data_IF_780670600339
#
_entry.id   IF_780670600339
#
_cell.length_a   1.000
_cell.length_b   1.000
_cell.length_c   1.000
_cell.angle_alpha   90.00
_cell.angle_beta   90.00
_cell.angle_gamma   90.00
#
_symmetry.space_group_name_H-M   'P 1'
#
loop_
_entity.id
_entity.type
_entity.pdbx_description
1 polymer ?
#
# COMPACT_ATOMS: atom_id res chain seq x y z
N UNK A 1 3.31 3.67 -13.14
CA UNK A 1 2.20 4.20 -13.68
C UNK A 1 1.55 5.48 -12.13
N UNK A 2 1.16 6.54 -12.74
CA UNK A 2 1.14 7.37 -11.66
C UNK A 2 -0.09 7.10 -10.90
N UNK A 3 -0.81 7.57 -9.83
CA UNK A 3 -2.62 7.75 -9.64
C UNK A 3 -3.50 8.36 -10.43
N UNK A 4 -2.86 9.20 -11.01
CA UNK A 4 -3.45 10.06 -12.57
C UNK A 4 -3.98 9.10 -13.84
N UNK A 5 -2.72 8.33 -13.88
CA UNK A 5 -2.73 7.31 -14.52
C UNK A 5 -3.56 6.10 -14.65
N UNK A 6 -3.76 6.16 -13.52
CA UNK A 6 -4.51 4.72 -12.96
C UNK A 6 -5.52 5.15 -13.18
N UNK A 7 -6.04 6.07 -12.97
CA UNK A 7 -7.53 6.65 -12.71
C UNK A 7 -8.34 6.60 -14.57
N UNK A 8 -7.17 7.62 -15.16
CA UNK A 8 -7.59 7.63 -16.95
C UNK A 8 -7.63 5.77 -17.11
N UNK A 9 -6.67 5.45 -17.09
CA UNK A 9 -7.00 3.84 -17.76
C UNK A 9 -8.09 3.24 -17.48
N UNK A 10 -8.53 3.35 -16.01
CA UNK A 10 -9.98 2.71 -15.37
C UNK A 10 -11.16 3.50 -16.01
N UNK A 11 -11.06 5.03 -16.05
CA UNK A 11 -12.19 5.41 -16.58
C UNK A 11 -12.35 5.10 -18.35
N UNK A 12 -10.90 5.13 -18.77
CA UNK A 12 -10.64 4.89 -20.35
C UNK A 12 -11.56 3.26 -20.51
N UNK A 13 -11.32 2.19 -19.90
CA UNK A 13 -11.82 0.79 -19.83
C UNK A 13 -13.20 1.34 -19.39
N UNK A 14 -14.06 1.58 -18.57
CA UNK A 14 -15.26 2.23 -18.29
C UNK A 14 -16.19 2.21 -19.70
N UNK A 15 -15.59 3.46 -20.11
CA UNK A 15 -16.25 4.01 -21.31
C UNK A 15 -16.45 2.97 -22.25
N UNK A 16 -15.38 1.80 -22.88
CA UNK A 16 -15.19 1.04 -23.51
C UNK A 16 -16.41 -0.13 -23.05
N UNK A 17 -16.50 -0.15 -21.90
CA UNK A 17 -17.50 -1.57 -21.21
C UNK A 17 -19.19 -0.93 -21.61
N UNK A 18 -18.70 0.05 -21.12
CA UNK A 18 -20.47 0.62 -21.26
C UNK A 18 -20.68 0.83 -23.01
N UNK A 19 -19.78 1.41 -23.71
CA UNK A 19 -19.92 1.19 -24.96
C UNK A 19 -20.20 -0.01 -25.24
N UNK A 20 -19.99 -1.31 -25.02
CA UNK A 20 -20.08 -2.54 -25.47
C UNK A 20 -20.99 -2.96 -24.72
N UNK A 21 -21.78 -2.60 -23.69
CA UNK A 21 -22.87 -3.36 -23.13
C UNK A 21 -22.13 -4.13 -22.18
N UNK A 22 -20.87 -4.73 -21.86
CA UNK A 22 -20.45 -5.53 -20.93
C UNK A 22 -20.31 -5.09 -19.53
N UNK A 23 -21.24 -6.06 -19.22
CA UNK A 23 -21.44 -5.70 -17.64
C UNK A 23 -20.30 -6.35 -16.96
N UNK A 24 -19.89 -7.49 -16.79
CA UNK A 24 -18.81 -7.70 -16.10
C UNK A 24 -17.52 -6.88 -16.28
N UNK A 25 -17.32 -6.68 -17.05
CA UNK A 25 -16.11 -5.49 -17.36
C UNK A 25 -16.46 -4.70 -16.57
N UNK A 26 -17.66 -3.58 -16.69
CA UNK A 26 -18.42 -2.86 -15.56
C UNK A 26 -17.84 -3.16 -14.25
N UNK A 27 -18.50 -4.65 -13.63
CA UNK A 27 -18.06 -4.87 -12.44
C UNK A 27 -16.69 -5.16 -12.14
N UNK A 28 -16.27 -5.65 -12.80
CA UNK A 28 -14.40 -5.32 -12.89
C UNK A 28 -13.71 -4.03 -12.51
N UNK A 29 -14.46 -2.76 -13.42
CA UNK A 29 -14.12 -1.17 -12.98
C UNK A 29 -14.52 -1.29 -11.52
N UNK A 30 -15.64 -1.61 -11.19
CA UNK A 30 -16.11 -1.13 -10.09
C UNK A 30 -14.75 -1.67 -9.07
N UNK A 31 -14.91 -2.98 -9.24
CA UNK A 31 -13.86 -3.60 -8.41
C UNK A 31 -11.80 -2.86 -7.86
N UNK A 32 -11.84 -2.57 -9.41
CA UNK A 32 -10.46 -1.80 -9.49
C UNK A 32 -10.80 -0.60 -8.83
N UNK A 33 -11.86 0.18 -9.08
CA UNK A 33 -11.75 1.35 -7.81
C UNK A 33 -11.94 1.16 -6.42
N UNK A 34 -12.37 -0.22 -5.81
CA UNK A 34 -12.72 -0.53 -4.29
C UNK A 34 -11.02 -0.23 -3.79
N UNK A 35 -10.52 -1.33 -4.80
CA UNK A 35 -9.00 -1.84 -4.27
C UNK A 35 -7.85 -0.43 -4.51
N UNK A 36 -8.21 0.82 -5.49
CA UNK A 36 -7.73 1.46 -5.88
C UNK A 36 -7.88 2.59 -4.46
N UNK A 37 -9.22 2.70 -3.99
CA UNK A 37 -9.38 3.67 -2.48
C UNK A 37 -8.96 2.41 -1.22
N UNK A 38 -8.70 1.66 -1.48
CA UNK A 38 -7.94 0.50 0.09
C UNK A 38 -6.57 0.87 -0.32
N UNK A 39 -6.13 1.20 -1.13
CA UNK A 39 -4.64 1.30 -1.58
C UNK A 39 -4.40 2.86 -1.05
N UNK A 40 -5.00 4.00 -1.82
CA UNK A 40 -5.27 5.49 -1.00
C UNK A 40 -4.89 5.37 0.25
N UNK A 41 -5.86 4.57 1.18
CA UNK A 41 -6.21 4.65 2.44
C UNK A 41 -4.73 4.07 3.09
N UNK A 42 -4.09 2.59 2.78
CA UNK A 42 -2.37 2.38 3.21
C UNK A 42 -1.86 2.95 3.17
N UNK A 43 -1.43 3.73 1.56
CA UNK A 43 -0.77 5.07 1.65
C UNK A 43 -0.55 6.36 2.12
N UNK A 44 -1.62 6.68 3.00
CA UNK A 44 -2.07 7.90 3.70
C UNK A 44 -1.65 7.30 5.00
N UNK A 45 -1.47 6.18 5.24
CA UNK A 45 -1.50 5.68 6.95
C UNK A 45 0.07 5.49 7.27
N UNK A 46 0.79 4.86 6.21
CA UNK A 46 2.37 5.07 5.68
C UNK A 46 2.89 6.36 5.96
N UNK A 47 2.38 7.25 5.16
CA UNK A 47 2.78 8.64 5.19
C UNK A 47 2.71 9.70 6.54
N UNK A 48 1.42 8.93 7.33
CA UNK A 48 1.31 9.68 8.41
C UNK A 48 2.16 9.53 9.51
N UNK A 49 2.50 8.10 9.53
CA UNK A 49 3.57 7.43 10.40
C UNK A 49 5.22 7.66 9.98
N UNK A 50 5.74 8.18 8.97
CA UNK A 50 6.66 8.21 8.03
C UNK A 50 7.73 9.04 9.02
N UNK A 51 7.43 9.89 9.55
CA UNK A 51 8.78 10.72 10.53
C UNK A 51 8.75 10.09 11.59
N UNK A 52 7.29 9.55 12.60
CA UNK A 52 7.66 8.45 13.80
C UNK A 52 8.44 7.34 13.48
N UNK A 53 8.23 6.34 12.49
CA UNK A 53 8.76 5.57 11.87
C UNK A 53 10.16 5.43 11.64
N UNK A 54 10.67 6.89 11.08
CA UNK A 54 12.14 7.13 10.73
C UNK A 54 13.23 7.54 11.90
N UNK A 55 12.31 7.29 12.66
CA UNK A 55 12.75 8.38 14.17
C UNK A 55 13.23 7.17 15.41
N UNK A 56 12.19 5.81 15.09
CA UNK A 56 12.23 5.38 15.81
C UNK A 56 13.41 4.40 15.43
N UNK A 57 13.59 4.01 13.98
CA UNK A 57 14.35 2.97 13.28
C UNK A 57 16.05 4.03 13.33
N UNK A 58 16.10 5.15 13.47
CA UNK A 58 17.48 5.88 13.25
C UNK A 58 17.53 5.47 15.14
N UNK A 59 16.22 5.83 15.91
CA UNK A 59 17.23 5.81 17.25
C UNK A 59 17.43 3.93 18.20
N UNK A 60 16.38 3.34 17.07
CA UNK A 60 17.02 1.77 17.17
C UNK A 60 18.47 1.23 16.89
N UNK A 61 18.76 1.71 15.82
CA UNK A 61 19.91 1.67 15.67
C UNK A 61 21.22 2.05 16.50
N UNK A 62 20.87 3.04 17.20
CA UNK A 62 21.70 3.80 18.23
C UNK A 62 21.74 2.94 19.46
N UNK A 63 20.13 2.49 19.87
CA UNK A 63 20.77 1.65 21.22
C UNK A 63 20.67 0.35 21.37
N UNK A 64 20.87 -0.34 20.10
CA UNK A 64 21.50 -1.43 19.49
C UNK A 64 23.01 -1.65 19.94
N UNK A 65 23.17 -0.20 19.17
CA UNK A 65 24.96 -0.45 19.17
C UNK A 65 25.55 0.31 20.86
N UNK A 66 24.49 1.22 21.62
CA UNK A 66 24.83 1.32 23.07
C UNK A 66 24.52 0.26 23.46
N UNK A 67 23.75 -0.56 23.77
CA UNK A 67 23.61 -1.47 24.36
C UNK A 67 23.86 -3.22 24.09
N UNK A 68 24.87 -3.25 23.12
CA UNK A 68 25.76 -4.17 22.49
C UNK A 68 26.29 -5.12 23.36
N UNK A 69 25.72 -6.97 23.41
CA UNK A 69 26.17 -7.04 24.53
C UNK A 69 25.99 -7.51 25.98
N UNK A 70 24.63 -6.17 25.93
CA UNK A 70 23.70 -6.21 27.50
C UNK A 70 22.93 -7.88 27.49
N UNK A 71 23.01 -8.63 28.54
CA UNK A 71 21.59 -9.35 28.90
C UNK A 71 19.91 -8.50 29.31
N UNK A 72 20.24 -7.30 29.68
CA UNK A 72 19.53 -6.76 31.09
C UNK A 72 18.53 -6.02 29.44
N UNK A 73 17.10 -6.44 30.31
CA UNK A 73 15.64 -5.89 29.49
C UNK A 73 15.73 -4.57 29.79
N UNK A 74 15.97 -3.78 28.28
CA UNK A 74 15.52 -1.98 28.16
C UNK A 74 14.10 -2.27 27.80
N UNK A 75 13.63 -1.77 28.68
CA UNK A 75 12.41 -0.82 28.33
C UNK A 75 12.31 0.00 27.30
N UNK A 76 13.05 1.27 27.11
CA UNK A 76 12.89 2.09 25.46
C UNK A 76 13.54 1.15 24.45
N UNK A 77 14.18 0.28 24.31
CA UNK A 77 14.40 -0.34 23.29
C UNK A 77 13.30 -1.90 22.83
N UNK A 78 12.76 -1.86 23.58
CA UNK A 78 10.95 -2.81 23.57
C UNK A 78 10.20 -1.77 22.92
N UNK A 79 10.18 -0.64 23.40
CA UNK A 79 9.07 0.31 22.60
C UNK A 79 9.46 1.02 21.62
N UNK A 80 10.73 1.48 21.09
CA UNK A 80 11.14 1.77 20.06
C UNK A 80 11.15 0.34 18.88
N UNK A 81 11.41 -0.57 19.29
CA UNK A 81 11.27 -1.80 18.37
C UNK A 81 9.76 -1.94 17.94
N UNK A 82 8.73 -2.10 18.97
CA UNK A 82 7.36 -1.47 18.43
C UNK A 82 6.95 -0.97 17.46
N UNK A 83 7.36 0.77 17.77
CA UNK A 83 7.23 1.18 16.83
C UNK A 83 7.81 1.57 15.58
N UNK A 84 8.77 0.53 15.44
CA UNK A 84 9.69 -0.17 13.94
C UNK A 84 8.74 -0.82 13.62
N UNK A 85 8.20 -2.40 14.09
CA UNK A 85 7.42 -3.22 13.55
C UNK A 85 6.48 -2.70 12.93
N UNK A 86 5.12 -1.66 13.56
CA UNK A 86 4.46 -1.22 13.61
C UNK A 86 4.28 -0.69 12.08
N UNK A 87 5.73 0.07 12.01
CA UNK A 87 5.80 1.15 10.76
C UNK A 87 5.93 -0.10 9.34
N UNK A 88 7.00 -0.84 9.74
CA UNK A 88 7.24 -1.94 8.62
C UNK A 88 5.46 -2.36 8.32
N UNK A 89 4.95 -3.12 9.44
CA UNK A 89 3.54 -3.65 9.32
C UNK A 89 2.31 -2.79 8.14
N UNK A 90 2.84 -1.00 8.51
CA UNK A 90 1.97 -0.54 7.71
C UNK A 90 2.01 -0.78 5.77
N UNK A 91 4.01 -0.36 6.11
CA UNK A 91 4.64 -0.50 4.65
C UNK A 91 3.65 -1.90 3.97
N UNK A 92 3.72 -2.86 4.46
CA UNK A 92 3.76 -4.29 4.13
C UNK A 92 2.28 -3.82 3.09
N UNK A 93 1.66 -3.78 4.54
CA UNK A 93 0.04 -3.43 4.13
C UNK A 93 -0.46 -2.81 2.61
N UNK A 94 0.45 -1.51 2.50
CA UNK A 94 0.50 -0.68 1.63
C UNK A 94 1.31 -0.96 0.47
N UNK A 95 2.06 -2.29 0.47
CA UNK A 95 2.55 -2.83 -0.50
C UNK A 95 1.67 -3.98 -1.01
N UNK A 96 0.87 -4.67 -0.40
CA UNK A 96 -0.24 -5.46 -1.01
C UNK A 96 -1.37 -5.04 -1.72
N UNK A 97 -1.58 -3.96 -0.44
CA UNK A 97 -3.12 -3.54 -1.56
C UNK A 97 -2.26 -3.01 -2.73
N UNK A 98 -1.21 -1.90 -2.93
CA UNK A 98 -0.53 -1.50 -4.67
C UNK A 98 -0.68 -2.65 -5.56
N UNK A 99 -0.34 -3.91 -4.64
CA UNK A 99 0.48 -4.75 -5.85
C UNK A 99 -1.29 -5.67 -6.45
N UNK A 100 -2.24 -5.31 -5.28
CA UNK A 100 -3.60 -5.78 -5.56
C UNK A 100 -4.33 -5.18 -6.53
N UNK A 101 -4.50 -3.77 -6.70
CA UNK A 101 -4.48 -2.83 -7.02
C UNK A 101 -4.48 -2.89 -8.74
N UNK A 102 -2.53 -3.08 -8.65
CA UNK A 102 -2.24 -3.01 -10.04
C UNK A 102 -2.35 -4.65 -10.89
N UNK A 103 -2.57 -5.35 -10.13
CA UNK A 103 -2.86 -6.76 -10.82
C UNK A 103 -4.44 -6.63 -11.50
N UNK A 104 -5.74 -6.08 -10.73
CA UNK A 104 -6.98 -5.87 -10.84
C UNK A 104 -6.24 -4.53 -12.45
N UNK A 105 -6.11 -3.86 -12.47
CA UNK A 105 -5.72 -2.67 -13.44
C UNK A 105 -5.46 -3.51 -14.63
N UNK A 106 -4.37 -4.82 -14.50
CA UNK A 106 -3.39 -5.26 -15.36
C UNK A 106 -4.63 -6.04 -16.47
N UNK A 107 -5.35 -6.84 -15.68
CA UNK A 107 -6.40 -7.32 -15.79
C UNK A 107 -7.65 -6.71 -16.86
N UNK A 108 -7.80 -5.43 -16.02
CA UNK A 108 -8.86 -4.56 -17.09
C UNK A 108 -8.14 -4.78 -18.57
N UNK A 109 -7.02 -4.42 -18.72
CA UNK A 109 -6.24 -3.57 -19.47
C UNK A 109 -6.27 -4.98 -20.88
N UNK A 110 -6.49 -6.25 -19.87
CA UNK A 110 -6.26 -7.55 -20.93
C UNK A 110 -7.21 -8.67 -21.34
N UNK A 111 -8.96 -7.55 -21.01
CA UNK A 111 -9.99 -8.41 -21.44
C UNK A 111 -10.37 -8.33 -22.61
N UNK A 112 -10.41 -9.15 -23.62
CA UNK A 112 -10.76 -9.56 -24.60
C UNK A 112 -12.30 -8.75 -24.98
N UNK A 113 -12.80 -8.01 -25.46
CA UNK A 113 -13.88 -7.68 -25.56
C UNK A 113 -14.57 -7.48 -27.51
N UNK A 114 -14.82 -8.20 -27.55
CA UNK A 114 -15.23 -9.07 -29.05
C UNK A 114 -17.01 -9.60 -28.81
#
# INVERSE_FOLDING_TARGET
>A
MTGKEALREIARQERRFEKLGFENGLMLVKSAREYYAVMLEWQGKVAAAAKSHEAARARLEKLVIAHRGENKRNPELERVRRIVKSGERLIHKENVARLRFEEKLKRLATIPVE
#
